data_IF_669685393800
#
_entry.id   IF_669685393800
#
_cell.length_a   1.000
_cell.length_b   1.000
_cell.length_c   1.000
_cell.angle_alpha   90.00
_cell.angle_beta   90.00
_cell.angle_gamma   90.00
#
_symmetry.space_group_name_H-M   'P 1'
#
loop_
_entity.id
_entity.type
_entity.pdbx_description
1 polymer ?
#
# COMPACT_ATOMS: atom_id res chain seq x y z
N UNK A 1 16.43 -10.34 20.69
CA UNK A 1 17.22 -8.84 20.43
C UNK A 1 16.43 -8.37 19.46
N UNK A 2 16.07 -6.94 19.51
CA UNK A 2 15.44 -6.26 18.43
C UNK A 2 16.37 -5.45 17.37
N UNK A 3 16.66 -5.73 16.12
CA UNK A 3 17.14 -5.23 15.50
C UNK A 3 16.79 -3.99 14.74
N UNK A 4 15.53 -3.97 14.55
CA UNK A 4 15.04 -2.83 13.49
C UNK A 4 13.72 -2.81 14.05
N UNK A 5 13.01 -1.28 13.79
CA UNK A 5 11.27 -1.58 13.71
C UNK A 5 10.64 -1.11 12.84
N UNK A 6 9.56 -1.58 12.33
CA UNK A 6 9.22 -1.45 10.93
C UNK A 6 7.91 -1.05 11.27
N UNK A 7 7.29 0.37 10.51
CA UNK A 7 5.93 0.97 11.28
C UNK A 7 5.05 1.17 9.76
N UNK A 8 4.15 1.29 10.03
CA UNK A 8 3.38 2.06 8.16
C UNK A 8 3.52 3.43 8.36
N UNK A 9 3.55 3.84 7.46
CA UNK A 9 3.86 5.39 7.69
C UNK A 9 2.53 5.85 6.93
N UNK A 10 1.56 5.22 6.42
CA UNK A 10 0.10 5.61 5.57
C UNK A 10 0.21 4.91 4.28
N UNK A 11 -0.78 5.72 3.59
CA UNK A 11 -1.68 6.16 3.99
C UNK A 11 -2.75 5.23 4.38
N UNK A 12 -3.79 5.77 5.70
CA UNK A 12 -4.48 5.06 6.38
C UNK A 12 -5.18 6.22 7.69
N UNK A 13 -5.48 5.98 8.87
CA UNK A 13 -6.41 6.54 9.93
C UNK A 13 -5.08 7.60 10.49
N UNK A 14 -5.18 8.81 9.95
CA UNK A 14 -4.68 10.40 10.75
C UNK A 14 -3.98 10.02 12.38
N UNK A 15 -5.29 9.69 12.95
CA UNK A 15 -4.93 9.50 14.60
C UNK A 15 -4.36 8.32 14.77
N UNK A 16 -4.30 6.84 14.09
CA UNK A 16 -3.78 5.25 14.06
C UNK A 16 -2.20 5.42 13.57
N UNK A 17 -2.20 6.65 12.34
CA UNK A 17 -0.88 6.66 12.00
C UNK A 17 -0.05 7.77 13.03
N UNK A 18 -0.17 8.30 13.47
CA UNK A 18 0.26 9.35 14.82
C UNK A 18 0.37 8.53 15.79
N UNK A 19 0.07 7.64 16.67
CA UNK A 19 0.41 6.68 17.92
C UNK A 19 1.13 6.02 17.27
N UNK A 20 0.92 5.16 15.94
CA UNK A 20 1.75 3.89 15.44
C UNK A 20 2.87 4.65 15.13
N UNK A 21 3.33 5.51 14.50
CA UNK A 21 4.62 6.28 14.46
C UNK A 21 5.86 6.66 15.67
N UNK A 22 4.96 7.51 16.24
CA UNK A 22 5.38 7.51 17.62
C UNK A 22 5.53 6.76 18.47
N UNK A 23 5.20 5.50 18.56
CA UNK A 23 5.53 4.88 19.25
C UNK A 23 6.90 4.42 18.59
N UNK A 24 6.61 3.78 17.83
CA UNK A 24 7.85 2.87 16.99
C UNK A 24 8.90 3.61 16.84
N UNK A 25 8.90 5.35 16.83
CA UNK A 25 9.98 6.02 17.07
C UNK A 25 10.62 6.41 18.53
N UNK A 26 9.66 6.01 19.06
CA UNK A 26 9.91 5.64 20.49
C UNK A 26 10.79 4.55 20.89
N UNK A 27 10.71 3.50 20.40
CA UNK A 27 11.21 2.36 20.96
C UNK A 27 12.75 2.04 19.76
N UNK A 28 12.69 3.01 18.47
CA UNK A 28 14.18 2.37 18.08
C UNK A 28 14.48 3.90 18.15
N UNK A 29 14.79 5.29 18.36
CA UNK A 29 15.50 5.42 19.62
C UNK A 29 15.72 5.33 20.60
N UNK A 30 15.26 4.86 21.38
CA UNK A 30 15.75 4.53 22.93
C UNK A 30 16.38 3.25 23.18
N UNK A 31 15.97 2.38 21.58
CA UNK A 31 16.65 1.18 22.18
C UNK A 31 18.14 1.15 20.68
N UNK A 32 18.01 2.44 20.31
CA UNK A 32 19.12 2.51 19.12
C UNK A 32 19.62 1.82 18.20
N UNK A 33 18.21 1.73 17.74
CA UNK A 33 17.96 0.50 16.46
C UNK A 33 17.32 1.86 15.23
N UNK A 34 17.35 0.86 13.71
CA UNK A 34 16.58 1.89 12.48
C UNK A 34 15.20 1.60 12.95
N UNK A 35 14.72 2.88 12.11
CA UNK A 35 13.22 2.64 12.23
C UNK A 35 12.91 2.31 10.48
N UNK A 36 11.92 1.65 10.20
CA UNK A 36 11.80 1.54 8.92
C UNK A 36 10.35 1.81 8.43
N UNK A 37 10.10 2.83 7.03
CA UNK A 37 8.65 3.41 7.55
C UNK A 37 8.00 2.35 6.41
N UNK A 38 7.12 1.96 6.01
CA UNK A 38 6.42 1.14 5.42
C UNK A 38 4.96 1.75 4.48
N UNK A 39 5.08 1.86 2.90
CA UNK A 39 4.07 2.43 2.45
C UNK A 39 2.55 1.18 2.55
N UNK A 40 1.87 1.53 3.28
CA UNK A 40 0.86 0.60 3.24
C UNK A 40 0.13 0.22 2.25
N UNK A 41 -0.32 0.89 1.09
CA UNK A 41 -0.73 0.13 0.00
C UNK A 41 0.34 -1.24 -0.51
N UNK A 42 1.96 -0.32 -0.72
CA UNK A 42 3.04 -1.35 -0.98
C UNK A 42 2.83 -2.41 0.03
N UNK A 43 2.75 -2.48 1.61
CA UNK A 43 2.34 -3.53 1.83
C UNK A 43 0.92 -4.41 1.84
N UNK A 44 0.26 -3.87 1.55
CA UNK A 44 -0.99 -4.87 1.44
C UNK A 44 -0.71 -5.58 -0.09
N UNK A 45 -0.17 -5.02 -0.99
CA UNK A 45 0.02 -5.71 -2.12
C UNK A 45 1.25 -6.49 -2.20
N UNK A 46 2.44 -6.49 -1.31
CA UNK A 46 2.96 -7.62 -1.01
C UNK A 46 2.64 -8.70 -0.63
N UNK A 47 1.47 -8.77 0.51
CA UNK A 47 0.60 -9.67 1.12
C UNK A 47 0.03 -10.37 -0.11
N UNK A 48 -0.93 -9.62 -0.89
CA UNK A 48 -1.29 -10.31 -1.88
C UNK A 48 -0.52 -11.44 -2.80
N UNK A 49 0.22 -10.73 -3.23
CA UNK A 49 1.17 -11.58 -3.91
C UNK A 49 2.00 -12.58 -3.24
N UNK A 50 2.27 -12.51 -2.13
CA UNK A 50 2.29 -14.04 -0.99
C UNK A 50 1.31 -14.77 -1.02
N UNK A 51 -0.09 -13.93 -0.78
CA UNK A 51 -0.91 -15.04 -0.81
C UNK A 51 -2.02 -15.78 -1.85
N UNK A 52 -1.85 -15.19 -3.18
CA UNK A 52 -2.45 -15.61 -4.68
C UNK A 52 -1.41 -15.98 -5.82
N UNK A 53 -0.42 -16.25 -5.63
CA UNK A 53 0.43 -16.03 -6.51
C UNK A 53 -0.22 -16.79 -8.08
N UNK A 54 -0.75 -17.72 -7.89
CA UNK A 54 -1.75 -18.38 -9.21
C UNK A 54 -2.56 -17.15 -9.85
N UNK A 55 -3.18 -16.21 -9.02
CA UNK A 55 -3.49 -15.01 -9.82
C UNK A 55 -2.80 -13.80 -10.83
N UNK A 56 -1.46 -14.31 -10.58
CA UNK A 56 -0.39 -12.98 -11.03
C UNK A 56 -0.17 -13.88 -12.33
N UNK A 57 -0.41 -12.90 -13.66
CA UNK A 57 0.50 -12.90 -14.73
C UNK A 57 1.01 -11.36 -15.44
N UNK A 58 1.74 -12.32 -16.47
CA UNK A 58 2.22 -10.84 -16.85
C UNK A 58 1.49 -9.24 -17.07
N UNK A 59 0.65 -9.41 -17.29
CA UNK A 59 -0.51 -8.98 -17.79
C UNK A 59 -1.50 -8.24 -16.63
N UNK A 60 -1.17 -8.80 -15.54
CA UNK A 60 -1.43 -8.32 -14.37
C UNK A 60 -1.44 -7.01 -13.23
N UNK A 61 -1.75 -6.11 -12.74
CA UNK A 61 -1.88 -5.42 -12.36
C UNK A 61 -2.86 -5.13 -11.17
N UNK A 62 -2.49 -4.51 -9.57
CA UNK A 62 -2.44 -4.55 -8.54
C UNK A 62 -2.86 -3.15 -7.81
N UNK A 63 -4.08 -3.36 -7.52
CA UNK A 63 -4.47 -1.75 -6.95
C UNK A 63 -5.10 -2.07 -5.63
N UNK A 64 -4.17 -1.88 -4.93
CA UNK A 64 -5.26 -1.79 -3.04
C UNK A 64 -5.28 -0.63 -3.08
N UNK A 65 -6.13 -0.63 -2.08
CA UNK A 65 -6.99 1.21 -1.79
C UNK A 65 -7.68 0.86 -0.69
N UNK A 66 -7.49 1.77 0.16
CA UNK A 66 -7.75 2.91 1.39
C UNK A 66 -9.09 3.48 1.35
N UNK A 67 -10.36 3.16 2.21
CA UNK A 67 -10.92 4.83 1.69
C UNK A 67 -9.76 6.02 2.49
N UNK A 68 -10.09 7.08 2.07
CA UNK A 68 -9.92 8.32 2.63
C UNK A 68 -11.00 8.80 2.94
N UNK A 69 -12.41 8.70 3.05
CA UNK A 69 -13.27 9.81 3.06
C UNK A 69 -13.59 10.46 1.39
N UNK A 70 -15.02 10.69 1.91
CA UNK A 70 -15.12 11.65 0.74
C UNK A 70 -15.79 11.18 -0.35
N UNK A 71 -15.71 10.00 -0.54
CA UNK A 71 -15.36 9.35 -1.68
C UNK A 71 -14.57 9.04 -2.53
N UNK A 72 -13.36 9.44 -1.87
CA UNK A 72 -12.16 9.05 -2.13
C UNK A 72 -11.58 7.66 -1.77
N UNK A 73 -10.32 6.94 -2.05
CA UNK A 73 -9.94 6.28 -1.48
C UNK A 73 -8.31 6.35 -2.45
N UNK A 74 -7.49 6.16 -1.22
CA UNK A 74 -6.23 5.78 -1.72
C UNK A 74 -5.64 4.54 -2.44
N UNK A 75 -4.90 5.31 -3.31
CA UNK A 75 -4.76 3.61 -4.39
C UNK A 75 -3.42 4.37 -4.45
N UNK A 76 -2.93 3.44 -5.87
CA UNK A 76 -1.75 2.97 -6.50
C UNK A 76 -2.06 2.11 -7.32
N UNK A 77 -1.07 1.35 -8.20
CA UNK A 77 -0.79 0.54 -9.51
C UNK A 77 0.44 -0.51 -9.16
N UNK A 78 0.56 -1.40 -8.81
CA UNK A 78 1.93 -2.40 -8.90
C UNK A 78 1.94 -3.77 -9.71
N UNK A 79 3.35 -4.04 -10.13
CA UNK A 79 2.95 -5.14 -10.89
C UNK A 79 3.16 -6.15 -10.26
N UNK A 80 3.02 -7.30 -10.34
CA UNK A 80 3.54 -8.84 -10.12
C UNK A 80 4.31 -9.22 -9.51
N UNK A 81 5.32 -8.17 -9.28
CA UNK A 81 6.60 -8.43 -8.83
C UNK A 81 6.64 -6.93 -7.31
N UNK A 82 6.42 -6.25 -7.20
CA UNK A 82 6.31 -5.32 -6.37
C UNK A 82 6.35 -4.19 -6.32
N UNK A 83 7.32 -3.59 -7.88
CA UNK A 83 7.06 -2.60 -8.53
C UNK A 83 6.00 -1.67 -8.96
N UNK A 84 6.00 -0.17 -7.63
CA UNK A 84 4.84 0.84 -8.35
C UNK A 84 5.05 0.96 -9.93
N UNK A 85 4.06 1.50 -9.74
CA UNK A 85 3.52 1.76 -11.63
C UNK A 85 2.92 3.44 -11.68
N UNK A 86 2.55 3.26 -10.46
CA UNK A 86 1.62 4.44 -10.15
C UNK A 86 1.61 4.72 -8.68
N UNK A 87 2.16 5.79 -7.98
CA UNK A 87 2.08 6.55 -6.76
C UNK A 87 0.94 6.52 -5.99
N UNK A 88 1.05 6.48 -5.02
CA UNK A 88 0.01 6.36 -3.82
C UNK A 88 -0.49 7.66 -4.12
N UNK A 89 -2.15 7.98 -4.40
CA UNK A 89 -3.17 9.14 -4.52
C UNK A 89 -4.13 8.92 -3.49
N UNK A 90 -4.84 10.44 -3.60
CA UNK A 90 -6.41 10.08 -3.40
C UNK A 90 -7.30 10.30 -4.12
N UNK A 91 -8.30 9.46 -4.79
CA UNK A 91 -8.58 9.96 -5.89
C UNK A 91 -10.40 9.31 -5.66
N UNK A 92 -10.90 9.83 -6.51
CA UNK A 92 -12.60 9.34 -6.84
C UNK A 92 -12.61 8.40 -7.78
N UNK A 93 -12.66 7.31 -7.60
CA UNK A 93 -12.41 6.19 -8.56
C UNK A 93 -13.94 6.27 -9.56
N UNK A 94 -13.56 6.32 -11.01
CA UNK A 94 -14.79 5.79 -12.03
C UNK A 94 -14.32 5.09 -13.18
N UNK A 95 -15.05 5.30 -14.04
CA UNK A 95 -14.54 4.43 -15.29
C UNK A 95 -13.19 5.02 -15.98
N UNK A 96 -13.64 5.90 -15.48
CA UNK A 96 -11.83 6.89 -16.26
C UNK A 96 -10.25 6.75 -15.98
N UNK A 97 -11.21 6.23 -14.54
CA UNK A 97 -9.61 6.66 -13.80
C UNK A 97 -8.33 6.03 -14.07
N UNK A 98 -8.79 4.68 -14.94
CA UNK A 98 -7.78 3.99 -15.22
C UNK A 98 -7.71 3.47 -17.11
N UNK A 99 -7.95 4.97 -17.99
CA UNK A 99 -8.06 4.77 -18.64
C UNK A 99 -6.50 4.51 -19.84
N UNK A 100 -5.73 5.83 -19.27
CA UNK A 100 -4.30 5.43 -19.62
C UNK A 100 -3.46 3.88 -19.67
N UNK A 101 -4.32 3.26 -18.87
CA UNK A 101 -3.66 1.23 -18.65
C UNK A 101 -4.27 0.68 -20.44
N UNK A 102 -3.46 0.37 -20.39
CA UNK A 102 -3.93 -0.83 -22.27
C UNK A 102 -5.05 -1.82 -22.15
N UNK A 103 -5.59 -2.00 -22.40
CA UNK A 103 -7.23 -2.76 -22.23
C UNK A 103 -6.59 -4.24 -22.42
N UNK A 104 -5.25 -4.91 -23.18
CA UNK A 104 -5.12 -5.77 -22.44
C UNK A 104 -4.72 -6.47 -21.13
N UNK A 105 -4.13 -5.12 -19.62
CA UNK A 105 -4.27 -5.28 -18.84
C UNK A 105 -5.24 -6.01 -17.98
N UNK A 106 -5.15 -7.21 -16.80
CA UNK A 106 -6.02 -6.88 -16.02
C UNK A 106 -5.84 -6.57 -14.38
N UNK A 107 -6.79 -5.70 -14.01
CA UNK A 107 -6.02 -4.69 -12.59
C UNK A 107 -7.29 -5.68 -11.59
N UNK A 108 -6.60 -6.03 -10.54
CA UNK A 108 -6.98 -6.64 -9.74
C UNK A 108 -7.28 -5.38 -8.12
N UNK A 109 -8.46 -4.97 -7.92
CA UNK A 109 -8.70 -3.81 -7.04
C UNK A 109 -9.26 -4.77 -5.93
N UNK A 110 -8.52 -4.40 -4.37
CA UNK A 110 -8.69 -4.96 -3.16
C UNK A 110 -8.49 -3.95 -2.43
N UNK A 111 -9.04 -4.42 -1.11
CA UNK A 111 -8.91 -3.78 0.33
C UNK A 111 -8.66 -3.97 1.53
N UNK A 112 -7.88 -3.23 2.28
CA UNK A 112 -8.06 -3.53 3.47
C UNK A 112 -9.13 -3.67 4.34
N UNK A 113 -9.73 -4.98 5.00
CA UNK A 113 -10.58 -4.73 6.17
C UNK A 113 -10.35 -4.68 6.78
#
# INVERSE_FOLDING_TARGET
DLEAVAVSKGPGSYTGLRIGVSTAKGIAYGSGIPLIGINTLAAMCSGYITLHPEELTADTLLCPMIDARRMEVYNALFRPDGTAIRETSADIIDESSFSDIPGEKRIIFFECM
#
